data_IF_121936265490
#
_entry.id   IF_121936265490
#
_cell.length_a   1.000
_cell.length_b   1.000
_cell.length_c   1.000
_cell.angle_alpha   90.00
_cell.angle_beta   90.00
_cell.angle_gamma   90.00
#
_symmetry.space_group_name_H-M   'P 1'
#
loop_
_entity.id
_entity.type
_entity.pdbx_description
1 polymer ?
#
# COMPACT_ATOMS: atom_id res chain seq x y z
N UNK A 1 13.64 14.29 -10.47
CA UNK A 1 12.60 13.56 -10.88
C UNK A 1 11.20 13.46 -9.81
N UNK A 2 9.98 12.66 -9.98
CA UNK A 2 9.00 13.19 -9.12
C UNK A 2 7.99 11.76 -9.49
N UNK A 3 7.89 12.18 -7.69
CA UNK A 3 6.81 10.89 -6.92
C UNK A 3 5.71 10.97 -6.56
N UNK A 4 4.61 10.12 -7.28
CA UNK A 4 3.18 10.21 -7.19
C UNK A 4 3.14 9.55 -5.22
N UNK A 5 2.18 10.03 -4.52
CA UNK A 5 2.01 9.24 -3.30
C UNK A 5 0.74 9.45 -2.70
N UNK A 6 -0.43 8.09 -3.38
CA UNK A 6 -1.63 8.20 -2.32
C UNK A 6 -1.63 8.23 -0.90
N UNK A 7 -2.65 8.45 -0.09
CA UNK A 7 -2.71 8.32 1.44
C UNK A 7 -1.37 8.83 1.81
N UNK A 8 -0.98 10.22 1.71
CA UNK A 8 0.40 10.97 1.79
C UNK A 8 -0.16 11.73 2.97
N UNK A 9 -1.17 11.94 3.73
CA UNK A 9 -1.49 12.59 4.63
C UNK A 9 -0.78 12.15 5.83
N UNK A 10 -0.60 10.98 6.18
CA UNK A 10 -0.44 10.34 7.24
C UNK A 10 0.19 9.43 7.44
N UNK A 11 0.32 8.68 8.59
CA UNK A 11 1.00 7.00 8.56
C UNK A 11 2.26 7.24 7.45
N UNK A 12 2.35 5.84 6.79
CA UNK A 12 3.12 5.23 6.16
C UNK A 12 3.47 6.08 4.55
N UNK A 13 2.47 6.79 4.31
CA UNK A 13 2.39 7.90 3.06
C UNK A 13 2.93 9.06 3.06
N UNK A 14 3.39 9.48 4.14
CA UNK A 14 3.61 10.75 4.81
C UNK A 14 4.98 10.48 4.93
N UNK A 15 5.31 9.39 6.17
CA UNK A 15 7.04 9.30 6.03
C UNK A 15 7.93 8.79 4.86
N UNK A 16 6.70 7.35 3.46
CA UNK A 16 7.43 7.95 2.33
C UNK A 16 7.47 9.14 1.84
N UNK A 17 6.76 10.14 1.72
CA UNK A 17 7.01 11.38 1.25
C UNK A 17 8.37 12.12 1.66
N UNK A 18 8.20 12.17 2.81
CA UNK A 18 9.39 13.01 3.81
C UNK A 18 10.71 12.52 3.51
N UNK A 19 10.57 11.11 2.82
CA UNK A 19 12.00 10.48 2.82
C UNK A 19 12.65 10.21 1.40
N UNK A 20 11.52 10.42 0.56
CA UNK A 20 11.53 10.97 -0.88
C UNK A 20 11.58 12.03 -1.05
N UNK A 21 11.55 12.97 -0.48
CA UNK A 21 11.59 14.39 -0.46
C UNK A 21 13.55 14.71 -0.38
N UNK A 22 13.78 13.81 0.83
CA UNK A 22 15.51 13.58 1.45
C UNK A 22 16.22 13.26 0.41
N UNK A 23 15.57 12.60 -0.50
CA UNK A 23 16.47 11.86 -1.87
C UNK A 23 16.30 12.62 -3.01
N UNK A 24 15.71 14.27 -2.94
CA UNK A 24 15.76 14.65 -4.14
C UNK A 24 14.28 14.97 -5.34
N UNK A 25 13.26 13.73 -5.16
CA UNK A 25 12.25 13.40 -5.41
C UNK A 25 11.62 14.74 -4.89
N UNK A 26 10.95 15.40 -6.36
CA UNK A 26 9.65 16.65 -6.70
C UNK A 26 8.25 15.95 -6.03
N UNK A 27 7.77 15.93 -5.25
CA UNK A 27 6.57 15.36 -5.00
C UNK A 27 4.81 15.46 -5.46
N UNK A 28 3.96 14.82 -5.56
CA UNK A 28 3.09 14.70 -5.67
C UNK A 28 1.86 13.80 -4.41
N UNK A 29 1.41 15.05 -3.71
CA UNK A 29 1.01 14.20 -2.72
C UNK A 29 -0.46 14.06 -3.16
N UNK A 30 -1.66 13.48 -2.38
CA UNK A 30 -2.58 12.61 -3.02
C UNK A 30 -3.31 12.45 -1.45
N UNK A 31 -4.57 12.94 -1.12
CA UNK A 31 -5.08 12.49 0.06
C UNK A 31 -6.75 13.66 -0.19
N UNK A 32 -7.68 12.92 0.51
CA UNK A 32 -8.94 14.09 0.72
C UNK A 32 -8.94 14.72 2.12
N UNK A 33 -7.58 14.97 2.62
CA UNK A 33 -7.36 15.72 4.01
C UNK A 33 -6.42 16.72 3.38
N UNK A 34 -6.18 17.83 2.74
CA UNK A 34 -6.11 19.11 2.20
C UNK A 34 -5.05 19.42 3.62
N UNK A 35 -5.87 19.88 4.44
CA UNK A 35 -4.86 20.16 5.11
C UNK A 35 -3.89 19.27 5.97
N UNK A 36 -4.02 18.30 6.57
CA UNK A 36 -2.89 17.63 6.98
C UNK A 36 -1.84 17.04 5.66
N UNK A 37 -2.15 17.46 4.50
CA UNK A 37 -0.98 17.51 3.23
C UNK A 37 0.02 18.61 3.30
N UNK A 38 -0.95 19.97 4.15
CA UNK A 38 -0.04 21.21 4.23
C UNK A 38 1.12 20.91 5.13
N UNK A 39 0.57 20.30 6.43
CA UNK A 39 1.66 19.92 7.26
C UNK A 39 2.76 18.88 6.86
N UNK A 40 2.37 17.83 6.30
CA UNK A 40 3.55 17.15 5.53
C UNK A 40 4.27 18.23 4.38
N UNK A 41 3.63 18.56 3.53
CA UNK A 41 4.40 19.68 2.88
C UNK A 41 5.66 20.21 3.33
N UNK A 42 5.53 20.74 4.48
CA UNK A 42 6.21 21.45 5.33
C UNK A 42 7.36 20.97 5.98
N UNK A 43 7.23 19.22 5.85
CA UNK A 43 8.56 18.23 6.54
C UNK A 43 9.19 17.92 5.53
N UNK A 44 8.69 18.67 4.14
CA UNK A 44 9.34 18.05 2.78
C UNK A 44 10.29 19.17 2.25
N UNK A 45 11.73 18.52 1.85
CA UNK A 45 12.71 19.42 1.44
C UNK A 45 12.89 19.62 -0.36
N UNK A 46 11.73 19.28 -0.56
CA UNK A 46 11.61 19.56 -2.33
C UNK A 46 10.03 19.55 -2.58
N UNK A 47 10.15 19.98 -3.40
CA UNK A 47 8.61 20.95 -4.27
C UNK A 47 7.22 19.59 -3.99
N UNK A 48 6.48 19.76 -3.48
CA UNK A 48 5.51 19.07 -3.27
C UNK A 48 3.97 19.86 -3.37
N UNK A 49 3.28 19.46 -4.70
CA UNK A 49 2.26 19.64 -4.94
C UNK A 49 0.70 18.82 -4.14
N UNK A 50 0.30 19.66 -4.18
CA UNK A 50 -0.99 18.60 -3.12
C UNK A 50 -2.08 18.63 -3.85
N UNK A 51 -2.88 17.37 -3.68
CA UNK A 51 -3.98 17.18 -4.77
C UNK A 51 -5.11 16.65 -3.77
N UNK A 52 -6.08 17.58 -3.35
CA UNK A 52 -7.33 16.87 -3.04
C UNK A 52 -7.79 15.42 -3.81
N UNK A 53 -7.99 14.68 -3.67
CA UNK A 53 -8.33 13.87 -4.36
C UNK A 53 -9.70 12.49 -3.23
N UNK A 54 -10.31 11.97 -3.56
CA UNK A 54 -10.98 10.70 -3.12
C UNK A 54 -10.35 9.38 -4.02
N UNK A 55 -9.59 8.89 -4.06
CA UNK A 55 -9.11 7.46 -5.04
C UNK A 55 -10.26 6.42 -4.92
N UNK A 56 -10.99 6.40 -4.49
CA UNK A 56 -12.49 5.60 -4.68
C UNK A 56 -13.10 5.70 -5.77
N UNK A 57 -13.24 6.76 -6.12
CA UNK A 57 -13.38 7.34 -7.79
C UNK A 57 -12.82 7.03 -8.91
N UNK A 58 -12.89 6.33 -9.49
CA UNK A 58 -12.64 5.71 -10.79
C UNK A 58 -12.14 7.25 -12.04
N UNK A 59 -12.88 7.82 -11.63
CA UNK A 59 -12.81 9.43 -12.28
C UNK A 59 -11.94 9.96 -12.21
N UNK A 60 -11.96 10.27 -10.45
CA UNK A 60 -10.77 10.96 -9.45
C UNK A 60 -9.59 10.11 -9.94
N UNK A 61 -9.26 8.89 -10.22
CA UNK A 61 -8.03 8.32 -10.66
C UNK A 61 -7.41 8.43 -11.93
N UNK A 62 -8.57 8.94 -13.15
CA UNK A 62 -8.19 9.09 -14.62
C UNK A 62 -7.87 10.77 -14.22
N UNK A 63 -8.67 11.59 -13.27
CA UNK A 63 -7.82 12.79 -13.82
C UNK A 63 -6.83 12.86 -12.97
N UNK A 64 -6.16 12.11 -11.96
CA UNK A 64 -4.74 12.54 -10.94
C UNK A 64 -3.78 11.90 -12.76
N UNK A 65 -3.91 10.84 -12.83
CA UNK A 65 -3.51 10.53 -14.52
C UNK A 65 -3.31 11.94 -15.03
N UNK A 66 -4.44 12.23 -15.70
CA UNK A 66 -4.01 13.09 -16.82
C UNK A 66 -3.50 14.10 -16.31
N UNK A 67 -3.43 14.76 -15.39
CA UNK A 67 -3.22 16.06 -14.36
C UNK A 67 -1.70 15.94 -14.56
N UNK A 68 -1.29 14.52 -14.13
CA UNK A 68 0.28 14.27 -13.47
C UNK A 68 0.80 13.21 -14.37
N UNK A 69 0.92 13.75 -15.46
CA UNK A 69 2.03 12.94 -16.30
C UNK A 69 3.94 12.14 -16.36
N UNK A 70 3.85 13.06 -15.85
CA UNK A 70 5.50 12.61 -15.62
C UNK A 70 6.15 12.53 -14.08
N UNK A 71 5.75 11.31 -14.57
CA UNK A 71 5.83 10.69 -12.89
C UNK A 71 6.76 9.45 -13.19
N UNK A 72 8.00 9.67 -12.15
CA UNK A 72 9.29 8.23 -12.08
C UNK A 72 9.14 7.61 -10.84
N UNK A 73 8.11 7.75 -10.27
CA UNK A 73 7.60 6.71 -9.14
C UNK A 73 6.13 7.03 -8.64
N UNK A 74 5.54 5.71 -9.02
CA UNK A 74 4.33 6.03 -7.98
C UNK A 74 4.11 4.56 -7.25
N UNK A 75 3.38 5.64 -6.14
CA UNK A 75 3.21 4.72 -4.49
C UNK A 75 1.79 4.60 -4.53
N UNK A 76 1.29 3.59 -4.68
CA UNK A 76 -0.17 3.23 -4.14
C UNK A 76 -0.47 2.88 -2.74
N UNK A 77 -0.28 3.76 -2.06
CA UNK A 77 -0.17 3.62 -0.62
C UNK A 77 -1.56 3.57 0.05
N UNK A 78 -2.82 4.35 -0.79
CA UNK A 78 -3.96 4.75 0.11
C UNK A 78 -4.82 3.11 0.28
N UNK A 79 -5.02 3.16 1.43
CA UNK A 79 -5.95 2.06 1.98
C UNK A 79 -6.18 2.01 3.37
N UNK A 80 -7.39 1.13 3.80
CA UNK A 80 -7.90 0.92 5.15
C UNK A 80 -8.11 -0.48 5.20
N UNK A 81 -8.59 -0.88 6.42
CA UNK A 81 -9.35 -2.29 6.94
C UNK A 81 -10.24 -1.81 7.59
N UNK A 82 -11.42 -2.78 7.46
CA UNK A 82 -12.74 -3.11 8.41
C UNK A 82 -12.37 -4.13 9.30
N UNK A 83 -12.75 -4.51 10.59
CA UNK A 83 -12.96 -5.33 11.38
C UNK A 83 -14.40 -5.98 11.59
N UNK A 84 -14.59 -7.26 11.69
CA UNK A 84 -15.71 -7.51 12.49
C UNK A 84 -16.40 -8.76 11.67
N UNK A 85 -17.54 -9.53 11.92
CA UNK A 85 -17.98 -11.06 11.28
C UNK A 85 -18.50 -10.26 9.75
N UNK A 86 -18.54 -10.97 8.96
CA UNK A 86 -18.69 -10.70 7.40
C UNK A 86 -20.45 -10.35 7.79
N UNK A 87 -21.19 -11.10 8.11
CA UNK A 87 -22.81 -10.64 8.73
C UNK A 87 -23.06 -9.43 9.23
N UNK A 88 -21.96 -8.83 10.03
CA UNK A 88 -21.88 -7.79 10.84
C UNK A 88 -21.33 -6.21 10.35
N UNK A 89 -20.49 -6.40 9.01
CA UNK A 89 -20.21 -5.47 8.82
C UNK A 89 -20.26 -4.39 7.47
N UNK A 90 -20.52 -3.23 7.71
CA UNK A 90 -21.49 -2.54 6.71
C UNK A 90 -20.90 -2.71 5.03
N UNK A 91 -22.03 -3.25 4.63
CA UNK A 91 -21.03 -3.70 3.09
C UNK A 91 -20.98 -2.27 2.00
N UNK A 92 -21.72 -0.83 2.55
CA UNK A 92 -21.08 -0.08 2.02
C UNK A 92 -19.38 0.59 2.16
N UNK A 93 -19.01 0.17 3.10
CA UNK A 93 -17.98 0.14 4.12
C UNK A 93 -16.75 -0.29 3.21
N UNK A 94 -17.28 -1.84 3.15
CA UNK A 94 -16.51 -3.02 2.54
C UNK A 94 -16.27 -2.56 1.15
N UNK A 95 -17.29 -2.33 0.37
CA UNK A 95 -17.25 -1.85 -1.02
C UNK A 95 -16.63 -0.83 -1.27
N UNK A 96 -16.46 0.52 -0.33
CA UNK A 96 -15.29 1.60 -0.79
C UNK A 96 -14.20 1.25 -0.29
N UNK A 97 -14.07 -0.20 0.88
CA UNK A 97 -12.60 -0.67 0.86
C UNK A 97 -12.19 -1.14 -0.10
N UNK A 98 -12.50 -2.22 -1.17
CA UNK A 98 -12.37 -2.59 -2.21
C UNK A 98 -12.50 -1.53 -3.12
N UNK A 99 -12.83 -0.54 -3.52
CA UNK A 99 -12.54 0.94 -4.66
C UNK A 99 -11.29 1.53 -4.06
N UNK A 100 -10.81 1.81 -2.85
CA UNK A 100 -9.45 2.15 -2.08
C UNK A 100 -8.49 1.43 -2.82
N UNK A 101 -8.89 -0.07 -2.13
CA UNK A 101 -7.62 -1.09 -1.98
C UNK A 101 -7.39 -1.67 -3.19
N UNK A 102 -8.17 -1.78 -3.81
CA UNK A 102 -7.72 -2.80 -5.32
C UNK A 102 -8.50 -1.98 -6.61
N UNK A 103 -9.60 -1.10 -6.79
CA UNK A 103 -9.69 -0.45 -8.10
C UNK A 103 -8.60 1.07 -8.43
N UNK A 104 -8.67 1.80 -7.10
CA UNK A 104 -7.40 2.80 -7.31
C UNK A 104 -6.36 1.99 -7.72
N UNK A 105 -5.67 1.30 -7.17
CA UNK A 105 -4.36 0.63 -7.23
C UNK A 105 -4.34 -0.23 -8.76
N UNK A 106 -5.14 -0.29 -9.13
CA UNK A 106 -5.46 -1.14 -10.51
C UNK A 106 -5.51 -0.05 -11.50
N UNK A 107 -6.06 0.89 -10.97
CA UNK A 107 -6.25 2.25 -12.15
C UNK A 107 -4.91 2.47 -12.12
N UNK A 108 -4.69 3.29 -11.30
CA UNK A 108 -3.38 4.00 -11.20
C UNK A 108 -2.10 3.17 -11.43
N UNK A 109 -1.62 1.78 -10.95
CA UNK A 109 -0.99 0.86 -11.45
C UNK A 109 -0.82 0.49 -13.48
N UNK A 110 -1.96 0.65 -13.95
CA UNK A 110 -2.09 0.28 -15.00
C UNK A 110 -1.98 1.97 -15.82
N UNK A 111 -2.27 2.40 -16.06
CA UNK A 111 -2.14 3.91 -16.50
C UNK A 111 -0.89 4.03 -16.40
N UNK A 112 0.02 4.74 -15.09
CA UNK A 112 1.46 4.64 -15.13
C UNK A 112 2.53 4.06 -15.74
N UNK A 113 1.96 2.74 -15.80
CA UNK A 113 2.82 1.48 -16.40
C UNK A 113 2.74 1.74 -17.70
N UNK A 114 1.65 2.33 -18.25
CA UNK A 114 1.57 2.00 -19.75
C UNK A 114 2.55 3.09 -20.27
N UNK A 115 2.70 4.39 -19.35
CA UNK A 115 3.65 5.49 -19.76
C UNK A 115 5.29 5.26 -19.54
N UNK A 116 5.21 4.43 -17.96
CA UNK A 116 6.46 4.17 -17.84
C UNK A 116 7.25 2.93 -19.04
N UNK A 117 6.14 1.95 -19.20
CA UNK A 117 6.98 1.26 -20.62
C UNK A 117 7.59 1.89 -21.84
N UNK A 118 6.10 2.84 -22.02
CA UNK A 118 6.50 4.03 -23.61
C UNK A 118 7.83 4.35 -23.30
N UNK A 119 8.36 5.16 -21.66
CA UNK A 119 9.65 5.63 -21.84
C UNK A 119 10.90 4.81 -21.25
N UNK A 120 10.12 3.47 -21.11
CA UNK A 120 11.14 2.08 -20.83
C UNK A 120 11.94 2.88 -19.75
N UNK A 121 11.19 3.27 -18.47
CA UNK A 121 11.52 4.67 -17.15
C UNK A 121 10.39 4.28 -16.19
N UNK A 122 10.81 4.19 -15.17
CA UNK A 122 10.07 4.82 -14.11
C UNK A 122 10.03 3.14 -12.89
N UNK A 123 8.70 3.49 -11.47
CA UNK A 123 9.08 2.67 -10.99
C UNK A 123 7.92 2.72 -10.31
N UNK A 124 7.13 1.55 -9.43
CA UNK A 124 5.89 1.30 -8.89
C UNK A 124 5.84 0.44 -7.83
N UNK A 125 5.70 1.03 -6.77
CA UNK A 125 5.50 0.76 -5.35
C UNK A 125 4.12 0.68 -5.24
N UNK A 126 3.81 -0.98 -4.96
CA UNK A 126 2.35 -0.78 -4.59
C UNK A 126 2.52 -1.93 -3.08
N UNK A 127 1.54 -1.04 -2.16
CA UNK A 127 1.29 -1.21 -0.56
C UNK A 127 0.39 -2.13 -0.38
N UNK A 128 0.43 -3.49 -0.29
CA UNK A 128 -0.02 -4.48 0.29
C UNK A 128 -0.15 -4.64 1.72
N UNK A 129 -0.07 -6.15 2.44
CA UNK A 129 0.32 -5.98 4.17
C UNK A 129 0.88 -7.71 3.98
N UNK A 130 1.27 -7.97 4.95
CA UNK A 130 1.13 -9.53 5.34
C UNK A 130 -0.36 -9.85 5.33
N UNK A 131 -1.31 -9.34 5.74
CA UNK A 131 -2.47 -9.67 5.27
C UNK A 131 -2.68 -10.51 4.35
N UNK A 132 -1.80 -10.33 3.03
CA UNK A 132 -2.04 -10.66 1.72
C UNK A 132 -1.78 -12.44 1.45
N UNK A 133 -1.45 -13.25 2.55
CA UNK A 133 -1.07 -14.09 2.49
C UNK A 133 -1.55 -15.52 3.05
N UNK A 134 -2.28 -15.21 4.13
CA UNK A 134 -3.09 -16.11 4.77
C UNK A 134 -4.70 -15.87 4.99
N UNK A 135 -5.45 -16.53 4.53
CA UNK A 135 -6.75 -16.24 5.17
C UNK A 135 -6.83 -14.83 6.20
N UNK A 136 -7.99 -14.33 6.30
CA UNK A 136 -8.14 -13.51 7.57
C UNK A 136 -9.41 -13.07 8.22
N UNK A 137 -10.35 -14.63 8.89
CA UNK A 137 -11.48 -14.27 9.46
C UNK A 137 -11.25 -13.01 10.03
N UNK A 138 -12.26 -12.83 10.13
CA UNK A 138 -13.13 -10.79 10.81
C UNK A 138 -12.55 -9.78 10.01
N UNK A 139 -11.71 -9.97 9.38
CA UNK A 139 -11.21 -9.31 8.21
C UNK A 139 -11.15 -9.68 6.65
N UNK A 140 -11.76 -10.12 6.47
CA UNK A 140 -11.94 -11.37 5.15
C UNK A 140 -12.01 -10.30 3.85
N UNK A 141 -12.35 -9.29 4.08
CA UNK A 141 -12.51 -8.43 2.64
C UNK A 141 -10.99 -7.56 3.15
N UNK A 142 -10.58 -7.02 3.96
CA UNK A 142 -9.01 -6.50 3.82
C UNK A 142 -7.81 -7.30 3.41
N UNK A 143 -8.31 -8.65 3.88
CA UNK A 143 -7.29 -9.34 3.82
C UNK A 143 -7.04 -9.67 2.38
N UNK A 144 -8.48 -9.65 1.55
CA UNK A 144 -8.64 -10.53 0.23
C UNK A 144 -8.38 -9.00 -1.09
N UNK A 145 -8.52 -8.12 -0.50
CA UNK A 145 -8.06 -6.81 -1.24
C UNK A 145 -6.86 -6.71 -1.19
N UNK A 146 -5.73 -6.66 0.28
CA UNK A 146 -4.14 -7.11 -0.06
C UNK A 146 -3.59 -8.39 -0.65
N UNK A 147 -4.26 -9.28 -0.65
CA UNK A 147 -3.84 -10.63 -1.71
C UNK A 147 -4.43 -10.14 -2.87
N UNK A 148 -4.91 -9.50 -3.67
CA UNK A 148 -5.57 -8.81 -4.91
C UNK A 148 -4.04 -7.81 -5.33
N UNK A 149 -3.63 -7.25 -4.51
CA UNK A 149 -2.13 -6.18 -4.46
C UNK A 149 -0.79 -6.86 -4.82
N UNK A 150 -1.53 -8.08 -4.01
CA UNK A 150 0.74 -8.78 -3.98
C UNK A 150 -0.09 -9.63 -5.32
N UNK A 151 -0.74 -10.37 -5.55
CA UNK A 151 -1.06 -11.28 -6.57
C UNK A 151 -0.71 -10.65 -7.85
N UNK A 152 -1.27 -8.93 -8.56
CA UNK A 152 -1.37 -8.44 -8.94
C UNK A 152 -0.07 -7.82 -9.25
N UNK A 153 0.44 -7.10 -8.77
CA UNK A 153 1.87 -6.99 -8.59
C UNK A 153 2.76 -7.34 -8.95
N UNK A 154 3.04 -8.96 -8.50
CA UNK A 154 3.68 -10.08 -8.94
C UNK A 154 3.37 -10.51 -10.08
N UNK A 155 2.39 -10.62 -10.68
CA UNK A 155 2.36 -10.87 -12.62
C UNK A 155 2.96 -9.70 -12.94
N UNK A 156 2.67 -8.23 -12.84
CA UNK A 156 2.99 -7.95 -13.45
C UNK A 156 4.68 -7.48 -13.72
N UNK A 157 5.19 -8.54 -12.52
CA UNK A 157 6.53 -8.14 -12.42
C UNK A 157 7.02 -9.01 -13.63
N UNK A 158 6.48 -10.15 -13.58
CA UNK A 158 7.25 -11.35 -14.27
C UNK A 158 6.63 -10.96 -16.15
N UNK A 159 5.79 -9.98 -16.30
CA UNK A 159 5.40 -9.60 -17.63
C UNK A 159 6.66 -8.71 -18.07
N UNK A 160 6.93 -7.79 -17.42
CA UNK A 160 8.25 -7.01 -17.17
C UNK A 160 9.21 -7.72 -18.06
N UNK A 161 9.93 -8.82 -16.89
CA UNK A 161 10.69 -9.43 -16.58
C UNK A 161 10.73 -9.89 -18.17
N UNK A 162 9.79 -10.42 -19.23
CA UNK A 162 9.52 -11.08 -20.48
C UNK A 162 9.48 -10.09 -21.32
N UNK A 163 9.25 -9.10 -21.07
CA UNK A 163 9.42 -7.60 -22.33
C UNK A 163 10.99 -7.46 -22.17
N UNK A 164 11.44 -7.53 -20.94
CA UNK A 164 12.75 -6.91 -21.24
C UNK A 164 12.91 -5.54 -20.57
N UNK A 165 12.08 -4.98 -20.36
CA UNK A 165 11.66 -3.62 -19.66
C UNK A 165 12.80 -3.46 -18.80
N UNK A 166 12.97 -2.07 -18.62
CA UNK A 166 13.62 -1.39 -17.61
C UNK A 166 13.00 -0.81 -16.48
N UNK A 167 11.52 -0.76 -16.76
CA UNK A 167 10.69 -0.39 -15.65
C UNK A 167 10.58 -1.30 -14.44
N UNK A 168 10.57 -0.74 -13.07
CA UNK A 168 10.44 -1.47 -12.30
C UNK A 168 9.31 -1.36 -10.97
N UNK A 169 8.78 -2.87 -10.60
CA UNK A 169 7.19 -2.79 -10.01
C UNK A 169 8.07 -3.65 -8.71
N UNK A 170 7.63 -3.70 -7.23
CA UNK A 170 7.25 -3.42 -6.14
C UNK A 170 5.81 -4.04 -5.69
N UNK A 171 5.87 -4.80 -4.43
CA UNK A 171 5.17 -4.89 -3.27
C UNK A 171 5.64 -4.73 -2.25
N UNK A 172 5.22 -4.03 -1.06
CA UNK A 172 5.45 -3.71 -0.09
C UNK A 172 4.13 -4.89 0.77
N UNK A 173 5.25 -5.22 1.75
CA UNK A 173 4.04 -6.21 3.28
C UNK A 173 4.52 -6.44 3.99
N UNK A 174 4.01 -4.87 4.58
CA UNK A 174 4.55 -4.99 6.31
C UNK A 174 3.32 -5.93 7.14
N UNK A 175 4.02 -5.80 8.35
CA UNK A 175 3.33 -6.51 9.72
C UNK A 175 2.56 -5.20 9.98
N UNK A 176 1.66 -5.48 11.40
CA UNK A 176 1.66 -4.35 12.03
C UNK A 176 2.47 -3.62 12.31
N UNK A 177 2.04 -2.27 12.36
CA UNK A 177 3.14 -0.79 12.84
C UNK A 177 2.02 0.07 13.37
N UNK A 178 2.78 1.09 13.66
CA UNK A 178 1.84 1.93 14.75
C UNK A 178 1.75 3.09 13.32
N UNK A 179 0.37 3.25 13.20
CA UNK A 179 -0.69 4.51 12.53
C UNK A 179 -1.85 4.32 12.76
N UNK A 180 -2.38 4.94 12.25
CA UNK A 180 -3.84 5.44 12.23
C UNK A 180 -4.62 4.68 12.01
N UNK A 181 -3.85 3.67 11.35
CA UNK A 181 -5.20 2.21 10.68
C UNK A 181 -5.71 1.89 11.78
N UNK A 182 -5.14 1.10 13.10
CA UNK A 182 -5.61 0.90 13.92
C UNK A 182 -7.29 1.36 13.99
N UNK A 183 -7.43 3.02 14.52
CA UNK A 183 -8.10 3.40 14.47
C UNK A 183 -9.38 3.38 13.33
N UNK A 184 -8.88 3.53 12.16
CA UNK A 184 -10.04 3.63 11.27
C UNK A 184 -10.46 2.11 11.28
N UNK A 185 -9.76 0.89 10.90
CA UNK A 185 -10.32 -0.01 11.06
C UNK A 185 -10.89 -0.83 12.62
N UNK A 186 -11.14 -0.10 13.45
CA UNK A 186 -11.53 -0.56 14.84
C UNK A 186 -10.80 -1.90 15.43
N UNK A 187 -9.87 -1.47 15.65
CA UNK A 187 -8.98 -2.41 15.83
C UNK A 187 -8.06 -2.02 17.04
N UNK A 188 -7.77 -3.38 18.14
CA UNK A 188 -6.44 -2.94 18.98
C UNK A 188 -5.33 -3.70 18.71
N UNK A 189 -4.30 -3.63 18.42
CA UNK A 189 -2.90 -4.55 18.26
C UNK A 189 -2.74 -4.90 19.59
N UNK A 190 -2.79 -5.65 20.03
CA UNK A 190 -2.03 -6.63 21.22
C UNK A 190 -0.48 -6.23 20.78
N UNK A 191 0.04 -6.28 19.72
CA UNK A 191 1.76 -6.76 19.31
C UNK A 191 1.87 -5.38 19.39
N UNK A 192 3.38 -4.61 19.82
CA UNK A 192 3.75 -3.68 19.83
C UNK A 192 4.69 -3.76 17.90
N UNK A 193 3.66 -2.84 17.71
CA UNK A 193 3.96 -2.36 16.26
C UNK A 193 5.72 -2.32 15.84
N UNK A 194 6.12 -2.30 14.74
CA UNK A 194 7.55 -1.33 14.06
C UNK A 194 6.84 0.08 14.08
N UNK A 195 7.80 0.90 14.21
CA UNK A 195 7.82 2.87 13.52
C UNK A 195 7.59 2.55 12.28
N UNK A 196 6.77 3.54 12.10
CA UNK A 196 6.43 3.65 10.81
C UNK A 196 7.66 4.38 9.96
N UNK A 197 9.20 5.11 10.78
CA UNK A 197 10.10 5.18 10.17
C UNK A 197 11.28 4.06 9.66
N UNK A 198 10.65 3.10 10.89
CA UNK A 198 11.41 1.82 10.48
C UNK A 198 11.02 1.03 9.29
N UNK A 199 9.45 1.00 8.93
CA UNK A 199 8.79 0.02 7.44
C UNK A 199 9.22 1.40 6.60
N UNK A 200 9.17 2.42 6.38
CA UNK A 200 9.22 3.30 5.03
C UNK A 200 10.77 3.59 4.79
N UNK A 201 11.60 3.16 5.90
CA UNK A 201 13.19 3.67 5.53
C UNK A 201 13.63 1.85 5.11
N UNK A 202 12.96 0.60 5.42
CA UNK A 202 12.99 -0.32 4.80
C UNK A 202 12.59 -0.30 3.17
N UNK A 203 11.12 -0.26 3.15
CA UNK A 203 10.69 0.02 1.93
C UNK A 203 11.51 1.10 0.73
N UNK A 204 11.70 2.09 1.28
CA UNK A 204 12.85 2.87 0.47
C UNK A 204 13.67 2.03 0.21
N UNK A 205 14.56 1.52 1.09
CA UNK A 205 15.40 0.66 1.08
C UNK A 205 15.68 -0.30 0.13
N UNK A 206 14.20 -0.98 0.09
CA UNK A 206 13.96 -2.34 -0.66
C UNK A 206 13.36 -2.15 -2.58
N UNK A 207 12.75 -1.11 -2.46
CA UNK A 207 12.53 -0.18 -3.98
C UNK A 207 13.72 -0.38 -4.69
N UNK A 208 15.00 0.79 -3.97
CA UNK A 208 15.75 0.78 -4.66
C UNK A 208 16.95 -0.54 -4.78
N UNK A 209 16.76 -0.67 -4.23
CA UNK A 209 17.22 -2.44 -4.75
C UNK A 209 16.47 -3.38 -5.46
N UNK A 210 15.51 -2.90 -6.31
CA UNK A 210 15.20 -3.41 -7.28
C UNK A 210 13.78 -4.98 -6.70
N UNK A 211 13.69 -4.66 -5.48
CA UNK A 211 13.23 -6.46 -4.18
C UNK A 211 11.73 -6.46 -5.06
N UNK A 212 11.17 -7.52 -5.61
CA UNK A 212 9.90 -7.30 -5.80
C UNK A 212 9.25 -7.70 -4.76
N UNK A 213 9.33 -8.13 -3.75
CA UNK A 213 8.77 -8.35 -2.53
C UNK A 213 9.61 -7.96 -1.38
N UNK A 214 8.70 -6.72 -0.61
CA UNK A 214 9.42 -6.27 0.63
C UNK A 214 8.57 -6.26 1.63
N UNK A 215 9.03 -6.95 2.73
CA UNK A 215 8.80 -7.37 3.93
C UNK A 215 9.42 -6.85 5.13
N UNK A 216 9.45 -5.59 5.94
CA UNK A 216 9.75 -5.51 6.56
C UNK A 216 9.78 -6.00 7.94
N UNK A 217 10.98 -6.79 8.45
CA UNK A 217 10.72 -6.96 9.68
C UNK A 217 10.95 -9.32 9.36
N UNK A 218 12.10 -9.48 10.42
CA UNK A 218 12.62 -10.89 10.34
C UNK A 218 11.47 -12.07 10.66
N UNK A 219 10.44 -11.72 12.25
CA UNK A 219 9.26 -12.45 11.74
C UNK A 219 8.55 -12.59 11.10
N UNK A 220 8.04 -11.05 10.63
CA UNK A 220 7.35 -11.03 9.29
C UNK A 220 7.68 -11.57 8.24
N UNK A 221 8.82 -11.96 7.53
CA UNK A 221 9.50 -12.85 6.90
C UNK A 221 9.40 -14.05 7.24
N UNK A 222 9.51 -15.63 8.29
CA UNK A 222 9.33 -16.34 8.89
C UNK A 222 7.64 -16.65 8.89
N UNK A 223 6.91 -15.61 9.25
CA UNK A 223 5.41 -15.52 9.17
C UNK A 223 4.74 -16.06 7.73
N UNK A 224 5.59 -15.18 6.56
CA UNK A 224 5.24 -15.67 5.17
C UNK A 224 5.59 -16.80 4.75
N UNK A 225 7.07 -16.85 5.11
CA UNK A 225 7.03 -18.81 4.67
C UNK A 225 6.00 -19.50 5.18
N UNK A 226 6.06 -19.79 6.24
CA UNK A 226 5.24 -20.63 7.21
C UNK A 226 3.30 -20.35 6.55
N UNK A 227 3.03 -19.15 6.39
CA UNK A 227 1.99 -19.56 5.24
C UNK A 227 1.54 -20.39 4.13
N UNK A 228 2.80 -20.62 3.66
CA UNK A 228 3.45 -21.10 2.20
C UNK A 228 3.17 -23.10 2.43
N UNK A 229 3.33 -23.42 3.51
CA UNK A 229 3.40 -25.02 3.53
C UNK A 229 2.41 -25.03 4.94
N UNK A 230 1.96 -24.31 5.72
CA UNK A 230 0.96 -24.70 6.53
C UNK A 230 -0.42 -25.20 6.05
N UNK A 231 -0.92 -26.31 6.37
CA UNK A 231 -2.49 -26.03 6.21
C UNK A 231 -3.64 -25.22 6.52
N UNK A 232 -4.39 -25.11 5.01
CA UNK A 232 -5.20 -24.26 5.04
C UNK A 232 -5.90 -24.24 6.50
N UNK A 233 -6.76 -25.59 7.17
CA UNK A 233 -7.04 -25.57 8.15
C UNK A 233 -6.74 -24.74 8.94
N UNK A 234 -5.56 -25.17 9.55
CA UNK A 234 -4.84 -24.78 10.20
C UNK A 234 -4.35 -23.39 10.63
N UNK A 235 -3.94 -22.59 9.36
CA UNK A 235 -3.67 -21.13 9.52
C UNK A 235 -5.46 -20.16 9.77
N UNK A 236 -6.29 -20.92 8.97
CA UNK A 236 -7.90 -20.68 9.38
C UNK A 236 -7.93 -20.20 11.37
N UNK A 237 -7.57 -21.53 11.50
CA UNK A 237 -8.10 -21.48 13.32
C UNK A 237 -6.83 -20.69 13.82
N UNK A 238 -5.88 -20.77 13.60
CA UNK A 238 -4.76 -19.61 14.12
C UNK A 238 -4.74 -18.08 13.59
N UNK A 239 -5.58 -17.72 12.59
CA UNK A 239 -5.67 -16.43 12.25
C UNK A 239 -6.82 -15.78 13.07
N UNK A 240 -8.10 -16.63 13.06
CA UNK A 240 -9.09 -16.42 13.56
C UNK A 240 -8.70 -16.23 15.18
N UNK A 241 -8.25 -16.44 15.90
CA UNK A 241 -7.46 -16.48 17.05
C UNK A 241 -7.10 -15.05 17.78
N UNK A 242 -5.84 -14.80 16.50
CA UNK A 242 -5.29 -13.94 16.36
C UNK A 242 -6.21 -12.59 16.41
N UNK A 243 -7.18 -12.68 15.78
CA UNK A 243 -7.56 -11.71 15.09
C UNK A 243 -8.88 -11.27 16.40
N UNK A 244 -9.52 -12.85 16.90
CA UNK A 244 -10.31 -12.38 18.29
C UNK A 244 -10.17 -11.20 19.39
N UNK A 245 -8.62 -11.53 19.54
CA UNK A 245 -8.00 -10.96 20.77
C UNK A 245 -7.49 -9.27 20.32
N UNK A 246 -8.40 -8.59 18.92
CA UNK A 246 -8.22 -7.16 18.90
C UNK A 246 -9.40 -6.69 19.37
N UNK A 247 -10.92 -7.23 19.47
CA UNK A 247 -11.76 -7.44 19.71
C UNK A 247 -11.93 -6.70 21.31
N UNK A 248 -10.99 -6.59 22.30
CA UNK A 248 -10.91 -6.56 23.66
C UNK A 248 -10.05 -5.25 23.62
#
# INVERSE_FOLDING_TARGET
MRALITGASSGLGRDLAIKLSKKGYDLVLISRDKKALEKVKKDCKTEAILYEADVSSTEACIKIHEKFKDIDLLINNAGFGLFGETCNTSLDKELNMIDVNVKAVHILTKLYLKDMIEKDSGRILNVASIAAFPPGPLMNTYYSTKSYVFKFTTAIYEELRRRGSSVKISVLCPGPFNTNFNNVAGVKFSLKGKSCDYVSSYAIKGLFKNKLVIIPGFITKVGYFLTKIAPLKLLLKIDYNMQRKKDK
#
